data_IF_050444309451
#
_entry.id   IF_050444309451
#
_cell.length_a   1.000
_cell.length_b   1.000
_cell.length_c   1.000
_cell.angle_alpha   90.00
_cell.angle_beta   90.00
_cell.angle_gamma   90.00
#
_symmetry.space_group_name_H-M   'P 1'
#
loop_
_entity.id
_entity.type
_entity.pdbx_description
1 polymer ?
#
# COMPACT_ATOMS: atom_id res chain seq x y z
N UNK A 1 -15.71 -19.56 23.12
CA UNK A 1 -16.16 -18.26 23.35
C UNK A 1 -17.03 -17.34 22.74
N UNK A 2 -18.70 -16.85 23.25
CA UNK A 2 -19.66 -16.64 22.11
C UNK A 2 -19.49 -15.21 21.80
N UNK A 3 -19.28 -14.73 19.83
CA UNK A 3 -19.60 -14.02 19.36
C UNK A 3 -20.08 -13.06 19.74
N UNK A 4 -18.53 -12.05 20.22
CA UNK A 4 -18.94 -10.97 20.99
C UNK A 4 -17.72 -10.02 19.22
N UNK A 5 -18.65 -10.59 18.19
CA UNK A 5 -18.09 -9.60 16.82
C UNK A 5 -18.18 -8.10 17.37
N UNK A 6 -18.95 -7.45 18.49
CA UNK A 6 -19.40 -6.35 18.46
C UNK A 6 -17.96 -5.45 19.77
N UNK A 7 -17.47 -4.44 19.31
CA UNK A 7 -16.02 -4.33 20.27
C UNK A 7 -16.36 -2.64 20.58
N UNK A 8 -15.82 -1.92 21.59
CA UNK A 8 -15.69 -1.60 22.24
C UNK A 8 -14.36 -0.66 22.61
N UNK A 9 -14.20 0.54 22.88
CA UNK A 9 -12.99 0.92 23.37
C UNK A 9 -13.03 1.06 25.20
N UNK A 10 -11.82 0.97 25.93
CA UNK A 10 -11.66 0.40 27.01
C UNK A 10 -10.94 1.93 27.05
N UNK A 11 -10.81 2.77 28.65
CA UNK A 11 -9.93 3.36 29.53
C UNK A 11 -9.90 2.78 30.54
N UNK A 12 -10.68 2.43 31.48
CA UNK A 12 -10.22 1.73 32.65
C UNK A 12 -11.10 0.29 33.17
N UNK A 13 -12.12 0.22 32.78
CA UNK A 13 -12.93 -0.98 32.67
C UNK A 13 -13.44 -1.63 31.27
N UNK A 14 -13.31 -2.89 30.83
CA UNK A 14 -13.50 -3.68 29.97
C UNK A 14 -14.93 -3.10 29.05
N UNK A 15 -14.71 -2.47 27.69
CA UNK A 15 -16.28 -1.96 27.55
C UNK A 15 -16.67 -0.87 28.30
N UNK A 16 -15.86 0.27 28.91
CA UNK A 16 -16.57 1.51 29.35
C UNK A 16 -16.68 2.52 28.23
N UNK A 17 -16.45 2.39 27.03
CA UNK A 17 -16.12 3.21 25.74
C UNK A 17 -15.53 4.22 25.83
N UNK A 18 -14.38 4.54 27.17
CA UNK A 18 -13.58 5.48 27.65
C UNK A 18 -12.82 5.69 26.16
N UNK A 19 -12.85 7.41 25.46
CA UNK A 19 -11.63 7.30 25.00
C UNK A 19 -11.02 8.74 25.39
N UNK A 20 -9.95 8.85 24.67
CA UNK A 20 -9.31 10.32 24.82
C UNK A 20 -9.17 10.89 23.22
N UNK A 21 -9.77 12.18 23.10
CA UNK A 21 -9.39 12.64 21.69
C UNK A 21 -8.73 14.06 22.13
N UNK A 22 -7.79 14.42 20.64
CA UNK A 22 -7.13 15.80 20.80
C UNK A 22 -7.19 16.27 19.74
N UNK A 23 -7.70 17.82 19.41
CA UNK A 23 -7.57 18.21 18.94
C UNK A 23 -6.97 20.32 18.77
N UNK A 24 -7.43 20.62 17.32
CA UNK A 24 -7.26 22.21 17.94
C UNK A 24 -8.45 22.56 16.91
N UNK A 25 -9.07 23.60 17.85
CA UNK A 25 -9.60 24.75 16.99
C UNK A 25 -9.31 26.11 16.64
N UNK A 26 -9.66 26.79 15.41
CA UNK A 26 -8.91 28.32 14.82
C UNK A 26 -10.38 29.02 15.87
N UNK A 27 -10.07 29.02 17.25
CA UNK A 27 -10.43 29.80 18.25
C UNK A 27 -9.69 30.14 19.23
N UNK A 28 -9.73 31.39 19.69
CA UNK A 28 -8.65 32.60 20.78
C UNK A 28 -9.12 31.32 22.19
N UNK A 29 -8.41 31.16 22.90
CA UNK A 29 -8.08 30.39 24.32
C UNK A 29 -9.34 31.24 25.23
N UNK A 30 -11.02 30.90 24.77
CA UNK A 30 -11.58 31.39 25.99
C UNK A 30 -12.90 30.20 26.05
N UNK A 31 -13.41 31.16 26.68
CA UNK A 31 -14.81 29.82 27.17
C UNK A 31 -16.11 29.37 26.22
N UNK A 32 -15.60 29.80 24.98
CA UNK A 32 -16.49 29.61 23.61
C UNK A 32 -15.71 28.71 23.26
N UNK A 33 -14.42 28.86 22.86
CA UNK A 33 -13.35 27.19 22.82
C UNK A 33 -13.88 26.10 23.24
N UNK A 34 -13.55 26.41 24.76
CA UNK A 34 -14.08 25.18 25.38
C UNK A 34 -15.13 24.62 25.41
N UNK A 35 -15.89 25.85 25.14
CA UNK A 35 -17.72 25.15 25.01
C UNK A 35 -18.12 24.08 23.34
N UNK A 36 -16.87 24.87 22.42
CA UNK A 36 -17.44 24.52 21.30
C UNK A 36 -16.48 23.15 20.86
N UNK A 37 -15.06 22.91 21.82
CA UNK A 37 -14.91 22.01 21.87
C UNK A 37 -15.69 20.70 22.50
N UNK A 38 -16.00 21.06 23.33
CA UNK A 38 -17.06 20.06 23.67
C UNK A 38 -18.47 19.29 23.23
N UNK A 39 -18.60 20.83 22.18
CA UNK A 39 -19.74 20.89 21.33
C UNK A 39 -19.54 19.40 20.29
N UNK A 40 -18.20 19.96 19.17
CA UNK A 40 -18.08 19.00 18.16
C UNK A 40 -17.86 17.44 18.76
N UNK A 41 -16.72 17.55 19.93
CA UNK A 41 -16.62 15.66 20.55
C UNK A 41 -18.15 14.83 20.86
N UNK A 42 -19.10 15.57 21.73
CA UNK A 42 -20.69 15.42 21.30
C UNK A 42 -21.07 14.92 20.14
N UNK A 43 -20.76 15.95 18.94
CA UNK A 43 -21.19 15.04 17.89
C UNK A 43 -20.51 14.37 16.92
N UNK A 44 -19.36 14.20 17.56
CA UNK A 44 -18.48 12.91 17.08
C UNK A 44 -18.93 11.69 17.92
N UNK A 45 -19.94 11.95 18.66
CA UNK A 45 -20.30 10.55 19.43
C UNK A 45 -19.76 10.30 20.77
N UNK A 46 -19.35 10.94 21.29
CA UNK A 46 -18.64 11.03 22.38
C UNK A 46 -19.05 12.25 23.73
N UNK A 47 -20.12 10.96 24.51
CA UNK A 47 -20.73 11.66 25.28
C UNK A 47 -21.07 10.83 26.62
N UNK A 48 -20.61 11.61 27.54
CA UNK A 48 -20.52 12.81 28.24
C UNK A 48 -19.12 13.60 27.75
N UNK A 49 -18.88 14.52 26.51
CA UNK A 49 -17.58 14.72 26.31
C UNK A 49 -16.94 15.85 27.59
N UNK A 50 -15.86 15.61 27.88
CA UNK A 50 -15.31 16.41 29.10
C UNK A 50 -13.67 16.83 28.55
N UNK A 51 -13.62 18.26 28.42
CA UNK A 51 -12.50 19.29 28.17
C UNK A 51 -11.40 19.16 29.35
N UNK A 52 -10.51 18.09 29.53
CA UNK A 52 -9.55 18.12 30.42
C UNK A 52 -8.45 19.06 30.16
N UNK A 53 -8.49 19.37 29.26
CA UNK A 53 -6.96 20.29 28.71
C UNK A 53 -7.29 21.32 27.68
N UNK A 54 -7.64 22.44 27.65
CA UNK A 54 -7.46 23.60 26.47
C UNK A 54 -5.86 24.57 26.84
N UNK A 55 -5.17 24.74 25.60
CA UNK A 55 -3.69 25.35 25.53
C UNK A 55 -3.73 26.28 24.60
N UNK A 56 -3.56 27.66 24.21
CA UNK A 56 -3.39 28.78 23.39
C UNK A 56 -2.64 28.04 22.80
N UNK A 57 -2.55 27.93 21.31
CA UNK A 57 -1.34 27.79 19.76
C UNK A 57 -1.27 29.08 19.28
N UNK A 58 -1.11 30.07 19.95
CA UNK A 58 -1.02 31.46 19.41
C UNK A 58 -2.63 32.43 19.74
N UNK A 59 -3.02 33.66 19.28
CA UNK A 59 -3.30 33.91 19.29
C UNK A 59 -4.85 33.85 18.95
N UNK A 60 -5.00 33.11 17.98
CA UNK A 60 -6.35 32.14 17.22
C UNK A 60 -6.68 30.89 17.14
N UNK A 61 -5.69 30.20 17.66
CA UNK A 61 -5.87 28.84 17.96
C UNK A 61 -5.91 27.85 19.60
N UNK A 62 -6.74 27.13 19.96
CA UNK A 62 -6.66 26.64 20.83
C UNK A 62 -6.77 25.05 20.71
N UNK A 63 -5.40 24.50 21.15
CA UNK A 63 -5.53 22.94 21.68
C UNK A 63 -6.27 22.29 22.51
N UNK A 64 -7.10 21.14 22.54
CA UNK A 64 -7.90 20.72 23.92
C UNK A 64 -7.68 19.30 23.40
N UNK A 65 -7.87 18.64 24.73
CA UNK A 65 -8.04 16.94 25.25
C UNK A 65 -9.33 16.94 25.90
N UNK A 66 -10.00 15.94 24.91
CA UNK A 66 -11.07 15.53 25.28
C UNK A 66 -11.22 13.95 25.88
N UNK A 67 -11.95 13.66 27.22
CA UNK A 67 -11.94 12.39 27.59
C UNK A 67 -13.69 12.21 27.75
N UNK A 68 -14.24 11.23 26.81
CA UNK A 68 -15.66 10.98 27.57
C UNK A 68 -15.76 9.54 26.65
N UNK A 69 -16.99 9.07 27.12
CA UNK A 69 -17.74 7.46 26.39
C UNK A 69 -17.95 8.08 24.77
N UNK A 70 -17.81 7.08 24.22
CA UNK A 70 -17.94 6.76 22.56
C UNK A 70 -19.17 6.03 22.51
N UNK A 71 -20.36 6.28 21.64
CA UNK A 71 -21.31 5.78 21.72
C UNK A 71 -21.39 4.67 20.24
N UNK A 72 -20.53 4.77 19.34
CA UNK A 72 -19.96 4.09 18.19
C UNK A 72 -19.74 2.56 18.66
N UNK A 73 -19.99 1.37 17.66
CA UNK A 73 -19.53 -0.19 18.14
C UNK A 73 -18.48 -0.07 16.93
N UNK A 74 -17.72 -0.98 16.83
CA UNK A 74 -17.23 -1.89 15.72
C UNK A 74 -17.58 -3.26 16.16
N UNK A 75 -18.15 -3.60 14.90
CA UNK A 75 -18.54 -5.42 14.68
C UNK A 75 -17.19 -5.71 13.73
N UNK A 76 -16.50 -6.23 14.28
CA UNK A 76 -15.10 -7.16 13.83
C UNK A 76 -15.39 -8.17 12.69
N UNK A 77 -16.74 -8.49 12.58
CA UNK A 77 -16.97 -9.60 11.55
C UNK A 77 -17.36 -8.74 10.33
N UNK A 78 -17.35 -7.55 9.95
CA UNK A 78 -17.83 -6.33 9.13
C UNK A 78 -16.36 -6.18 8.68
N UNK A 79 -15.10 -6.33 9.59
CA UNK A 79 -14.09 -5.48 9.50
C UNK A 79 -13.09 -6.07 8.10
N UNK A 80 -12.94 -5.68 6.89
CA UNK A 80 -12.21 -5.99 5.72
C UNK A 80 -10.33 -5.70 6.15
N UNK A 81 -10.15 -7.18 5.70
CA UNK A 81 -8.94 -7.11 6.62
C UNK A 81 -7.98 -7.88 5.07
N UNK A 82 -7.59 -7.41 4.41
CA UNK A 82 -6.66 -7.47 3.19
C UNK A 82 -4.94 -8.71 4.52
N UNK A 83 -5.61 -9.89 4.09
CA UNK A 83 -4.59 -10.38 4.96
C UNK A 83 -3.33 -11.00 4.01
N UNK A 84 -2.26 -10.56 4.21
CA UNK A 84 -1.52 -10.77 3.78
C UNK A 84 -1.28 -12.35 3.31
N UNK A 85 -1.09 -12.64 2.11
CA UNK A 85 -1.38 -13.88 1.00
C UNK A 85 -0.09 -14.43 0.82
N UNK A 86 0.97 -13.70 1.38
CA UNK A 86 2.70 -14.59 0.96
C UNK A 86 3.36 -14.09 2.45
N UNK A 87 4.73 -15.43 2.80
CA UNK A 87 5.64 -14.49 3.59
C UNK A 87 6.45 -13.81 3.52
N UNK A 88 6.62 -12.60 4.68
CA UNK A 88 7.61 -11.92 4.46
C UNK A 88 9.22 -12.79 4.78
N UNK A 89 9.85 -12.46 3.67
CA UNK A 89 10.98 -12.83 3.10
C UNK A 89 12.10 -11.94 3.88
N UNK A 90 13.26 -12.28 4.16
CA UNK A 90 14.40 -11.12 4.61
C UNK A 90 15.16 -11.15 3.32
N UNK A 91 16.16 -10.07 2.87
CA UNK A 91 16.90 -10.33 2.07
C UNK A 91 17.50 -11.48 1.65
N UNK A 92 18.27 -12.07 2.58
CA UNK A 92 19.26 -12.99 2.71
C UNK A 92 18.21 -14.64 2.03
N UNK A 93 16.98 -14.84 2.42
CA UNK A 93 16.08 -15.42 2.29
C UNK A 93 15.69 -15.18 0.94
N UNK A 94 14.99 -14.23 0.22
CA UNK A 94 14.59 -14.63 -0.88
C UNK A 94 16.02 -14.49 -1.94
N UNK A 95 16.63 -13.73 -1.75
CA UNK A 95 17.98 -14.37 -2.18
C UNK A 95 18.21 -16.24 -2.48
N UNK A 96 17.89 -16.39 -1.24
CA UNK A 96 18.80 -18.30 -1.26
C UNK A 96 17.48 -19.04 -1.89
N UNK A 97 16.13 -17.77 -2.12
CA UNK A 97 14.77 -18.48 -2.90
C UNK A 97 15.47 -18.85 -4.36
N UNK A 98 15.61 -17.67 -4.86
CA UNK A 98 15.81 -17.15 -5.92
C UNK A 98 17.38 -17.92 -6.48
N UNK A 99 17.85 -17.87 -5.83
CA UNK A 99 19.50 -18.74 -6.39
C UNK A 99 19.32 -20.49 -6.20
N UNK A 100 18.62 -20.94 -5.30
CA UNK A 100 18.18 -22.34 -5.61
C UNK A 100 17.22 -22.76 -6.67
N UNK A 101 16.22 -22.08 -6.80
CA UNK A 101 15.15 -22.57 -7.82
C UNK A 101 15.05 -21.81 -9.14
N UNK A 102 15.58 -21.02 -9.42
CA UNK A 102 15.82 -20.17 -11.23
C UNK A 102 16.65 -20.18 -11.08
N UNK A 103 18.17 -20.42 -10.65
CA UNK A 103 19.56 -20.75 -11.18
C UNK A 103 19.88 -19.37 -12.44
N UNK A 104 19.42 -18.65 -12.05
CA UNK A 104 19.46 -17.30 -13.12
C UNK A 104 19.41 -15.99 -11.84
N UNK A 105 19.36 -14.83 -12.03
CA UNK A 105 18.72 -13.56 -11.67
C UNK A 105 17.46 -13.60 -12.08
N UNK A 106 16.36 -13.22 -11.30
CA UNK A 106 14.75 -12.78 -11.24
C UNK A 106 15.16 -11.30 -12.10
N UNK A 107 14.82 -11.16 -13.10
CA UNK A 107 14.83 -10.02 -14.01
C UNK A 107 13.14 -8.88 -13.70
N UNK A 108 13.56 -7.41 -13.56
CA UNK A 108 12.72 -6.78 -12.51
C UNK A 108 13.06 -5.83 -13.30
N UNK A 109 11.85 -5.23 -14.19
CA UNK A 109 11.72 -4.24 -15.11
C UNK A 109 10.81 -3.23 -14.42
N UNK A 110 11.31 -1.89 -14.05
CA UNK A 110 10.49 -0.93 -13.30
C UNK A 110 10.59 0.41 -14.19
N UNK A 111 9.14 1.25 -14.12
CA UNK A 111 8.70 2.27 -14.87
C UNK A 111 7.63 3.18 -14.00
N UNK A 112 7.66 4.36 -13.89
CA UNK A 112 6.73 5.54 -14.43
C UNK A 112 6.43 5.29 -15.89
N UNK A 113 4.57 5.03 -16.18
CA UNK A 113 4.25 5.09 -17.48
C UNK A 113 3.33 6.03 -17.69
N UNK A 114 3.34 6.49 -18.98
CA UNK A 114 2.45 7.23 -19.77
C UNK A 114 3.10 9.18 -19.53
N UNK A 115 2.48 9.72 -18.80
CA UNK A 115 2.83 11.41 -18.86
C UNK A 115 3.45 11.27 -17.12
N UNK A 116 3.62 10.31 -16.49
CA UNK A 116 3.84 10.69 -14.99
C UNK A 116 5.17 10.77 -14.77
N UNK A 117 5.92 11.90 -14.33
CA UNK A 117 6.93 12.10 -13.44
C UNK A 117 7.53 11.97 -12.60
N UNK A 118 6.66 11.10 -11.72
CA UNK A 118 6.62 10.89 -10.39
C UNK A 118 7.64 9.78 -10.02
N UNK A 119 9.04 9.62 -10.08
CA UNK A 119 9.43 8.69 -9.66
C UNK A 119 10.04 8.08 -8.16
N UNK A 120 9.91 8.92 -6.84
CA UNK A 120 10.21 8.50 -5.67
C UNK A 120 9.55 7.21 -5.11
N UNK A 121 8.40 6.93 -5.30
CA UNK A 121 7.87 5.78 -5.24
C UNK A 121 8.40 4.48 -5.85
N UNK A 122 8.50 4.76 -7.11
CA UNK A 122 9.30 3.68 -7.34
C UNK A 122 10.47 3.34 -7.36
N UNK A 123 11.75 4.44 -6.78
CA UNK A 123 12.88 4.63 -6.45
C UNK A 123 13.11 3.74 -5.20
N UNK A 124 12.37 4.08 -4.64
CA UNK A 124 11.76 4.06 -3.19
C UNK A 124 11.35 2.13 -3.21
N UNK A 125 11.33 1.64 -4.37
CA UNK A 125 11.02 0.09 -4.38
C UNK A 125 12.32 -0.41 -4.80
N UNK A 126 12.90 -0.05 -5.57
CA UNK A 126 14.18 -0.05 -6.74
C UNK A 126 15.26 0.15 -6.62
N UNK A 127 15.68 1.62 -6.11
CA UNK A 127 16.97 1.52 -6.00
C UNK A 127 17.34 1.11 -4.70
N UNK A 128 18.94 1.12 -4.30
CA UNK A 128 19.63 0.52 -3.11
C UNK A 128 19.47 1.55 -2.01
N UNK A 129 19.43 2.43 -1.66
CA UNK A 129 18.38 3.26 -0.67
C UNK A 129 17.40 2.80 -0.21
N UNK A 130 16.91 1.76 -1.09
CA UNK A 130 15.23 1.64 -0.68
C UNK A 130 14.47 3.00 0.22
N UNK A 131 13.52 2.58 1.13
CA UNK A 131 12.68 2.86 1.95
C UNK A 131 12.36 2.67 3.84
N UNK A 132 12.41 3.59 4.28
CA UNK A 132 11.41 3.02 5.80
C UNK A 132 12.92 1.90 6.42
N UNK A 133 14.02 2.38 6.27
CA UNK A 133 15.41 1.85 6.56
C UNK A 133 15.35 0.11 5.90
N UNK A 134 14.69 -0.27 4.64
CA UNK A 134 14.88 -1.16 4.00
C UNK A 134 15.41 -1.18 2.95
N UNK A 135 16.51 -2.01 2.48
CA UNK A 135 17.05 -1.78 0.90
C UNK A 135 16.26 -1.94 0.11
N UNK A 136 16.30 -1.27 -0.90
CA UNK A 136 15.54 -1.52 -2.73
C UNK A 136 15.80 -2.57 -3.14
N UNK A 137 14.99 -3.43 -4.22
CA UNK A 137 15.43 -4.67 -5.33
C UNK A 137 16.67 -4.52 -5.38
N UNK A 138 17.75 -3.32 -6.15
CA UNK A 138 19.18 -3.28 -6.19
C UNK A 138 20.33 -3.95 -5.10
N UNK A 139 19.45 -4.10 -3.98
CA UNK A 139 20.64 -4.52 -2.89
C UNK A 139 20.38 -6.21 -3.28
N UNK A 140 19.63 -6.74 -4.05
CA UNK A 140 19.35 -8.19 -3.85
C UNK A 140 20.24 -8.73 -4.83
N UNK A 141 21.34 -9.24 -4.55
CA UNK A 141 22.53 -10.08 -6.03
C UNK A 141 21.84 -11.15 -7.24
N UNK A 142 20.76 -11.51 -6.41
CA UNK A 142 19.84 -12.76 -7.08
C UNK A 142 19.09 -11.81 -8.21
N UNK A 143 18.18 -10.45 -7.93
CA UNK A 143 18.01 -9.44 -8.53
C UNK A 143 18.81 -8.74 -9.99
N UNK A 144 18.23 -8.80 -11.53
CA UNK A 144 18.35 -7.72 -11.62
C UNK A 144 17.34 -6.89 -12.07
N UNK A 145 17.50 -5.70 -11.73
CA UNK A 145 16.62 -4.47 -11.48
C UNK A 145 16.63 -3.45 -12.31
N UNK A 146 16.05 -3.27 -13.48
CA UNK A 146 16.12 -2.51 -14.56
C UNK A 146 15.13 -1.35 -14.43
N UNK A 147 15.45 -0.15 -13.68
CA UNK A 147 14.85 1.16 -13.82
C UNK A 147 14.51 2.32 -15.21
N UNK A 148 13.12 2.37 -15.36
CA UNK A 148 13.46 2.87 -16.87
C UNK A 148 13.40 4.54 -16.74
N UNK A 149 12.94 4.60 -15.16
CA UNK A 149 12.50 6.08 -15.10
C UNK A 149 10.96 6.43 -14.92
N UNK A 150 11.11 7.84 -15.48
CA UNK A 150 9.63 8.23 -15.68
C UNK A 150 9.20 7.94 -17.10
N UNK A 151 8.26 8.60 -17.47
CA UNK A 151 6.65 8.97 -18.80
C UNK A 151 7.40 8.28 -19.36
N UNK A 152 7.61 6.61 -19.22
CA UNK A 152 7.76 5.53 -20.00
C UNK A 152 6.55 5.27 -21.25
N UNK A 153 6.55 5.14 -22.31
CA UNK A 153 5.64 4.61 -23.02
C UNK A 153 5.12 3.17 -23.04
N UNK A 154 4.35 3.10 -23.05
CA UNK A 154 3.66 1.39 -22.69
C UNK A 154 4.53 0.30 -24.23
N UNK A 155 4.45 1.13 -24.76
CA UNK A 155 5.56 0.11 -26.57
C UNK A 155 6.40 0.26 -25.94
N UNK A 156 7.44 1.02 -25.38
CA UNK A 156 9.10 1.07 -24.98
C UNK A 156 8.58 0.13 -23.50
N UNK A 157 8.14 0.10 -22.57
CA UNK A 157 7.96 -0.87 -21.69
C UNK A 157 7.91 -2.18 -22.14
N UNK A 158 7.11 -1.96 -23.14
CA UNK A 158 6.90 -3.84 -23.81
C UNK A 158 8.29 -4.17 -24.07
N UNK A 159 8.69 -3.51 -25.53
CA UNK A 159 9.95 -3.80 -25.76
C UNK A 159 11.22 -3.63 -24.93
N UNK A 160 11.28 -3.05 -23.87
CA UNK A 160 12.62 -3.45 -22.80
C UNK A 160 12.14 -4.59 -22.27
N UNK A 161 10.77 -4.82 -22.06
CA UNK A 161 10.73 -6.34 -21.30
C UNK A 161 11.23 -7.58 -21.92
N UNK A 162 11.16 -7.64 -23.26
CA UNK A 162 11.06 -8.37 -24.08
C UNK A 162 12.08 -9.00 -24.46
N UNK A 163 13.39 -7.71 -24.68
CA UNK A 163 14.99 -7.66 -24.89
C UNK A 163 15.34 -8.26 -23.47
N UNK A 164 15.06 -7.71 -22.04
CA UNK A 164 15.76 -8.21 -21.51
C UNK A 164 14.71 -9.37 -20.32
N UNK A 165 14.19 -10.03 -21.35
CA UNK A 165 13.38 -11.13 -20.79
C UNK A 165 12.66 -11.22 -18.93
N UNK A 166 12.18 -9.93 -18.90
CA UNK A 166 11.73 -9.43 -17.56
C UNK A 166 10.92 -11.01 -16.79
N UNK A 167 11.21 -11.23 -15.85
CA UNK A 167 10.44 -12.28 -15.04
C UNK A 167 9.02 -11.40 -14.28
N UNK A 168 9.02 -9.81 -13.85
CA UNK A 168 8.42 -8.68 -13.39
C UNK A 168 8.17 -7.57 -13.86
N UNK A 169 7.54 -7.05 -14.38
CA UNK A 169 7.21 -5.44 -14.54
C UNK A 169 6.62 -4.92 -13.32
N UNK A 170 7.21 -3.75 -13.07
CA UNK A 170 7.12 -3.12 -11.61
C UNK A 170 6.29 -1.54 -12.12
N UNK A 171 5.27 -1.06 -12.09
CA UNK A 171 4.79 -0.09 -12.88
C UNK A 171 4.28 0.94 -11.41
N UNK A 172 4.80 2.14 -11.52
CA UNK A 172 4.35 3.21 -10.52
C UNK A 172 3.50 4.50 -11.39
N UNK A 173 2.05 4.10 -10.63
CA UNK A 173 1.58 5.63 -11.24
C UNK A 173 0.89 6.64 -10.12
N UNK A 174 1.02 8.08 -10.15
CA UNK A 174 0.67 9.04 -8.87
C UNK A 174 -0.27 9.82 -9.61
N UNK A 175 -0.25 10.38 -11.15
CA UNK A 175 -1.20 10.99 -11.53
C UNK A 175 -2.50 10.28 -11.58
N UNK A 176 -3.46 11.06 -11.11
CA UNK A 176 -5.07 10.46 -11.63
C UNK A 176 -5.97 11.33 -12.03
N UNK A 177 -5.68 12.68 -12.48
CA UNK A 177 -6.54 13.61 -13.47
C UNK A 177 -7.09 12.49 -14.42
N UNK A 178 -8.31 12.72 -14.27
CA UNK A 178 -9.28 12.36 -15.97
C UNK A 178 -8.96 10.32 -15.25
N UNK A 179 -8.58 10.14 -14.31
CA UNK A 179 -8.39 8.45 -14.39
C UNK A 179 -7.39 7.93 -15.33
N UNK A 180 -5.98 8.92 -15.13
CA UNK A 180 -5.40 8.36 -15.93
C UNK A 180 -4.06 6.82 -16.15
N UNK A 181 -4.24 7.23 -14.41
CA UNK A 181 -3.89 5.84 -13.70
C UNK A 181 -4.00 4.34 -13.99
N UNK A 182 -6.00 4.47 -14.29
CA UNK A 182 -6.21 3.14 -14.31
C UNK A 182 -6.25 3.22 -15.94
N UNK A 183 -6.99 3.79 -16.61
CA UNK A 183 -6.57 3.90 -18.35
C UNK A 183 -4.92 3.09 -18.59
N UNK A 184 -4.33 3.87 -18.19
CA UNK A 184 -2.45 3.30 -18.39
C UNK A 184 -2.53 1.84 -17.38
N UNK A 185 -2.75 1.50 -16.39
CA UNK A 185 -2.48 0.05 -16.24
C UNK A 185 -3.82 -0.55 -17.12
N UNK A 186 -5.11 -0.74 -17.08
CA UNK A 186 -5.38 -1.09 -18.52
C UNK A 186 -4.74 -1.40 -19.79
N UNK A 187 -4.18 -0.24 -20.10
CA UNK A 187 -3.51 -0.16 -21.20
C UNK A 187 -2.54 -1.21 -21.16
N UNK A 188 -1.62 -0.99 -20.54
CA UNK A 188 -0.37 -1.63 -20.10
C UNK A 188 -0.52 -3.32 -20.04
N UNK A 189 -1.77 -3.50 -18.97
CA UNK A 189 -1.95 -4.95 -18.80
C UNK A 189 -2.28 -5.58 -20.29
N UNK A 190 -2.96 -4.62 -21.31
CA UNK A 190 -3.88 -5.56 -22.56
C UNK A 190 -2.07 -5.08 -23.35
N UNK A 191 -1.44 -4.53 -23.22
CA UNK A 191 -0.20 -4.12 -24.89
C UNK A 191 0.40 -5.67 -24.12
N UNK A 192 0.34 -6.20 -22.58
CA UNK A 192 1.49 -7.09 -22.47
C UNK A 192 0.83 -8.25 -22.55
N UNK A 193 -0.49 -8.44 -22.07
CA UNK A 193 -1.19 -9.66 -23.00
C UNK A 193 -1.44 -9.84 -24.61
N UNK A 194 -1.17 -8.82 -25.07
CA UNK A 194 -1.05 -9.13 -27.12
C UNK A 194 0.62 -9.11 -26.87
N UNK A 195 1.42 -8.96 -26.31
CA UNK A 195 2.70 -8.76 -26.93
C UNK A 195 3.68 -10.01 -26.41
N UNK A 196 2.81 -11.71 -25.61
CA UNK A 196 3.70 -12.53 -24.73
C UNK A 196 2.24 -13.86 -25.02
N UNK A 197 2.84 -14.59 -25.03
CA UNK A 197 1.88 -15.97 -24.75
C UNK A 197 1.57 -16.27 -23.33
N UNK A 198 0.46 -16.58 -23.22
CA UNK A 198 -0.19 -16.86 -21.73
C UNK A 198 0.58 -17.36 -20.80
N UNK A 199 1.83 -18.35 -21.07
CA UNK A 199 2.52 -18.98 -20.30
C UNK A 199 3.32 -18.56 -19.86
N UNK A 200 4.09 -17.34 -20.49
CA UNK A 200 5.26 -16.69 -20.85
C UNK A 200 5.37 -14.93 -20.51
N UNK A 201 3.99 -14.97 -20.18
CA UNK A 201 3.93 -13.40 -19.52
C UNK A 201 4.48 -12.84 -18.21
N UNK A 202 5.12 -11.86 -18.10
CA UNK A 202 6.06 -11.55 -16.63
C UNK A 202 4.70 -10.88 -16.21
N UNK A 203 5.36 -11.42 -14.35
CA UNK A 203 4.21 -10.81 -13.43
C UNK A 203 4.08 -9.25 -13.58
N UNK A 204 3.07 -9.02 -13.57
CA UNK A 204 2.32 -7.39 -13.93
C UNK A 204 2.13 -6.72 -12.71
N UNK A 205 3.31 -6.35 -12.26
CA UNK A 205 2.51 -5.74 -10.65
C UNK A 205 3.03 -3.95 -10.70
N UNK A 206 1.40 -3.49 -10.17
CA UNK A 206 1.32 -1.64 -9.82
C UNK A 206 1.46 -1.34 -8.88
N UNK A 207 1.60 0.01 -8.45
CA UNK A 207 1.97 0.50 -7.41
C UNK A 207 1.36 2.22 -7.62
N UNK A 208 0.89 2.53 -6.44
CA UNK A 208 0.37 4.19 -6.43
C UNK A 208 -0.37 4.36 -5.24
N UNK A 209 -0.43 5.99 -4.80
CA UNK A 209 -1.42 6.49 -3.81
C UNK A 209 -3.05 6.35 -4.01
N UNK A 210 -3.37 5.97 -5.07
CA UNK A 210 -4.59 5.99 -5.49
C UNK A 210 -5.16 4.37 -5.79
N UNK A 211 -4.24 3.37 -6.26
CA UNK A 211 -4.74 2.34 -6.22
C UNK A 211 -5.65 1.67 -4.73
N UNK A 212 -6.64 0.65 -4.79
CA UNK A 212 -6.81 0.02 -4.04
C UNK A 212 -6.32 -1.61 -4.67
N UNK A 213 -5.67 -2.28 -3.18
CA UNK A 213 -5.46 -3.71 -3.40
C UNK A 213 -6.11 -5.00 -4.30
N UNK A 214 -7.60 -4.61 -4.07
CA UNK A 214 -8.88 -5.12 -4.54
C UNK A 214 -9.12 -4.96 -6.77
N UNK A 215 -8.56 -4.03 -6.95
CA UNK A 215 -8.89 -3.80 -8.37
C UNK A 215 -8.04 -4.67 -8.95
N UNK A 216 -6.82 -4.90 -8.17
CA UNK A 216 -5.83 -6.24 -9.17
C UNK A 216 -6.50 -7.17 -10.49
N UNK A 217 -7.31 -7.33 -9.86
CA UNK A 217 -8.17 -8.63 -11.57
C UNK A 217 -8.51 -7.50 -12.03
N UNK A 218 -9.60 -6.25 -11.76
CA UNK A 218 -10.41 -5.42 -12.82
C UNK A 218 -9.16 -4.89 -13.87
N UNK A 219 -8.36 -4.14 -13.08
CA UNK A 219 -6.80 -3.75 -13.89
C UNK A 219 -6.19 -4.85 -14.76
N UNK A 220 -6.38 -6.42 -14.47
CA UNK A 220 -5.87 -6.98 -15.06
C UNK A 220 -4.31 -7.24 -14.89
N UNK A 221 -3.82 -7.43 -13.93
CA UNK A 221 -2.89 -7.06 -13.25
C UNK A 221 -2.94 -8.42 -11.93
N UNK A 222 -1.53 -8.82 -11.56
CA UNK A 222 -1.16 -9.63 -10.45
C UNK A 222 -1.09 -9.44 -9.24
N UNK A 223 -0.89 -7.94 -9.13
CA UNK A 223 -0.85 -7.12 -7.36
C UNK A 223 -0.68 -5.86 -7.74
N UNK A 224 -1.21 -5.13 -6.67
CA UNK A 224 -1.30 -3.59 -6.36
C UNK A 224 -0.53 -3.66 -5.32
N UNK A 225 -0.16 -2.33 -4.69
CA UNK A 225 0.99 -2.27 -4.00
C UNK A 225 -0.08 -0.76 -3.91
N UNK A 226 -0.19 -0.07 -2.40
CA UNK A 226 -0.24 1.30 -1.87
C UNK A 226 0.76 1.38 -1.20
N UNK A 227 -0.22 2.64 -0.39
CA UNK A 227 1.11 3.68 0.34
C UNK A 227 1.39 3.07 1.28
N UNK A 228 2.51 2.62 1.66
CA UNK A 228 3.51 2.06 3.00
C UNK A 228 3.73 0.79 2.60
N UNK A 229 3.33 0.35 1.39
CA UNK A 229 4.62 -0.90 0.55
C UNK A 229 6.19 -1.16 0.97
N UNK A 230 6.67 -1.44 1.24
CA UNK A 230 8.26 -1.68 1.75
C UNK A 230 8.78 -2.43 0.60
N UNK A 231 10.45 -2.08 -0.04
CA UNK A 231 10.89 -3.36 -0.56
C UNK A 231 11.03 -4.42 -0.46
N UNK A 232 10.74 -4.57 1.00
CA UNK A 232 11.06 -6.24 1.73
C UNK A 232 9.43 -6.92 0.99
N UNK A 233 8.68 -5.96 1.54
CA UNK A 233 7.41 -6.53 1.31
C UNK A 233 7.36 -7.04 -0.86
N UNK A 234 7.53 -5.53 -1.02
CA UNK A 234 7.36 -6.29 -2.78
C UNK A 234 8.17 -7.14 -3.17
N UNK A 235 9.47 -7.39 -3.05
CA UNK A 235 11.07 -8.53 -2.87
C UNK A 235 10.08 -10.10 -2.36
N UNK A 236 9.17 -9.82 -1.46
CA UNK A 236 8.75 -11.26 -0.87
C UNK A 236 7.51 -11.62 -1.74
N UNK A 237 6.46 -11.21 -2.19
CA UNK A 237 5.80 -11.03 -2.90
C UNK A 237 6.18 -11.38 -4.34
N UNK A 238 7.43 -10.85 -4.94
CA UNK A 238 7.59 -11.27 -5.95
C UNK A 238 8.26 -12.90 -5.76
N UNK A 239 9.10 -12.99 -5.06
CA UNK A 239 9.52 -14.21 -4.99
C UNK A 239 8.40 -15.26 -4.66
N UNK A 240 7.70 -14.99 -3.66
CA UNK A 240 5.93 -15.69 -4.02
C UNK A 240 4.90 -16.33 -4.92
N UNK A 241 4.87 -15.31 -5.52
CA UNK A 241 4.06 -15.15 -6.70
C UNK A 241 4.91 -16.29 -8.08
N UNK A 242 6.45 -15.78 -8.65
CA UNK A 242 7.16 -16.09 -9.20
C UNK A 242 6.80 -17.70 -9.50
N UNK A 243 7.11 -18.36 -8.20
CA UNK A 243 7.48 -19.46 -7.83
C UNK A 243 5.99 -20.49 -7.78
N UNK A 244 5.00 -19.91 -7.41
CA UNK A 244 3.44 -20.44 -7.24
C UNK A 244 3.11 -20.21 -8.74
N UNK A 245 3.10 -19.21 -9.67
CA UNK A 245 2.60 -19.45 -10.92
C UNK A 245 4.33 -20.41 -11.82
N UNK A 246 4.72 -20.57 -11.36
CA UNK A 246 5.90 -21.73 -11.98
C UNK A 246 5.11 -23.19 -11.78
N UNK A 247 5.09 -23.35 -10.47
CA UNK A 247 4.15 -24.45 -9.70
C UNK A 247 2.94 -25.27 -10.72
N UNK A 248 1.81 -23.84 -10.78
CA UNK A 248 0.67 -23.60 -11.58
C UNK A 248 0.91 -24.48 -13.06
N UNK A 249 2.55 -23.83 -13.52
CA UNK A 249 2.62 -24.23 -15.04
C UNK A 249 2.91 -25.73 -14.84
N UNK A 250 4.06 -26.24 -13.86
CA UNK A 250 4.11 -27.46 -14.15
C UNK A 250 3.35 -28.52 -13.66
N UNK A 251 2.31 -28.60 -12.97
CA UNK A 251 1.48 -29.45 -12.33
C UNK A 251 -0.27 -28.98 -13.05
N UNK A 252 -0.25 -27.86 -13.80
CA UNK A 252 -2.35 -27.83 -13.76
C UNK A 252 -2.80 -27.44 -12.65
N UNK A 253 -4.05 -26.24 -12.87
CA UNK A 253 -4.70 -25.72 -11.68
C UNK A 253 -5.09 -26.82 -10.70
N UNK A 254 -5.36 -27.07 -9.81
CA UNK A 254 -5.93 -27.74 -8.89
C UNK A 254 -6.84 -27.86 -8.75
#
# INVERSE_FOLDING_TARGET
>A
MSDKAIIRPYGDTTGDGMVQVSFTLPLPHDKRAEGAAAQLANKMGIEPALVVHAKAMGPDFTFFVVYGRVNHLVDVSQVEVIERDFPLLTPKQASLIVKSRLRRRLVVVGACIGTDAHTVGIDAILNIKGFAGEKGLEYYREFKVINMGAQVSVPQLVSRSQQEKADVILVSQVVTQREAHILNALEMSAAFREAYPADKRPLLIIGGPRFEERQAAELGVDRVFTRGSTPGEVASYLVHAFFENKQRELHGPA
#
